data_IF_699716750118
#
_entry.id   IF_699716750118
#
_cell.length_a   1.000
_cell.length_b   1.000
_cell.length_c   1.000
_cell.angle_alpha   90.00
_cell.angle_beta   90.00
_cell.angle_gamma   90.00
#
_symmetry.space_group_name_H-M   'P 1'
#
loop_
_entity.id
_entity.type
_entity.pdbx_description
1 polymer ?
#
# COMPACT_ATOMS: atom_id res chain seq x y z
N UNK A 1 2.88 -16.77 -61.88
CA UNK A 1 2.21 -16.30 -60.86
C UNK A 1 2.92 -16.45 -59.37
N UNK A 2 3.64 -15.33 -59.06
CA UNK A 2 4.74 -15.68 -57.72
C UNK A 2 3.02 -15.27 -56.17
N UNK A 3 2.77 -16.31 -56.02
CA UNK A 3 1.50 -15.11 -54.67
C UNK A 3 2.90 -15.31 -53.30
N UNK A 4 2.39 -13.85 -53.01
CA UNK A 4 2.97 -12.94 -52.36
C UNK A 4 1.81 -13.20 -50.76
N UNK A 5 2.41 -13.88 -49.72
CA UNK A 5 1.96 -14.03 -48.93
C UNK A 5 2.24 -13.16 -47.42
N UNK A 6 1.37 -12.33 -47.88
CA UNK A 6 1.57 -11.09 -46.44
C UNK A 6 1.41 -11.86 -45.27
N UNK A 7 2.29 -11.56 -44.52
CA UNK A 7 2.41 -12.22 -42.85
C UNK A 7 1.76 -11.11 -42.05
N UNK A 8 0.40 -11.05 -41.93
CA UNK A 8 0.02 -9.94 -40.82
C UNK A 8 0.57 -9.96 -39.49
N UNK A 9 1.93 -9.33 -39.11
CA UNK A 9 2.52 -9.15 -37.71
C UNK A 9 1.63 -8.63 -36.53
N UNK A 10 0.37 -9.11 -36.35
CA UNK A 10 -0.39 -8.91 -34.98
C UNK A 10 0.55 -8.14 -33.92
N UNK A 11 0.96 -6.63 -34.21
CA UNK A 11 1.58 -6.50 -32.63
C UNK A 11 0.31 -6.24 -31.37
N UNK A 12 0.27 -7.14 -30.71
CA UNK A 12 -0.41 -7.16 -29.30
C UNK A 12 0.55 -6.30 -28.44
N UNK A 13 -0.18 -4.87 -28.62
CA UNK A 13 0.00 -3.93 -27.42
C UNK A 13 -0.43 -4.41 -26.26
N UNK A 14 0.23 -5.16 -25.29
CA UNK A 14 -0.11 -4.86 -24.15
C UNK A 14 -0.18 -3.74 -23.27
N UNK A 15 -0.84 -2.72 -22.92
CA UNK A 15 -0.79 -1.22 -22.34
C UNK A 15 -0.90 -2.32 -20.98
N UNK A 16 -0.12 -2.01 -20.70
CA UNK A 16 0.33 -2.16 -18.89
C UNK A 16 -0.57 -1.15 -18.25
N UNK A 17 -1.47 -1.36 -17.55
CA UNK A 17 -2.70 -0.79 -16.88
C UNK A 17 -1.46 0.02 -15.44
N UNK A 18 -1.82 1.16 -15.98
CA UNK A 18 -0.74 2.44 -14.76
C UNK A 18 -1.52 2.69 -13.71
N UNK A 19 -0.50 2.76 -12.50
CA UNK A 19 -1.37 3.76 -11.48
C UNK A 19 -2.03 4.53 -11.76
N UNK A 20 -3.06 5.06 -11.62
CA UNK A 20 -4.12 6.15 -11.29
C UNK A 20 -3.87 7.11 -9.69
N UNK A 21 -4.02 8.29 -10.03
CA UNK A 21 -3.87 8.99 -8.83
C UNK A 21 -5.09 9.35 -8.10
N UNK A 22 -5.03 8.87 -6.65
CA UNK A 22 -6.74 9.06 -6.13
C UNK A 22 -6.23 9.45 -4.59
N UNK A 23 -7.09 10.11 -3.82
CA UNK A 23 -7.25 10.14 -2.31
C UNK A 23 -8.55 9.48 -2.09
N UNK A 24 -8.05 8.59 -0.97
CA UNK A 24 -9.27 8.04 -0.12
C UNK A 24 -9.08 8.53 1.11
N UNK A 25 -10.59 8.76 1.30
CA UNK A 25 -10.31 8.94 2.95
C UNK A 25 -11.13 8.02 4.22
N UNK A 26 -10.55 7.79 4.90
CA UNK A 26 -11.01 6.85 5.78
C UNK A 26 -11.13 6.85 7.27
N UNK A 27 -12.10 6.76 7.96
CA UNK A 27 -12.27 6.57 9.45
C UNK A 27 -11.22 5.17 10.15
N UNK A 28 -10.95 5.45 11.07
CA UNK A 28 -9.72 4.20 11.74
C UNK A 28 -11.08 3.85 13.12
N UNK A 29 -11.00 2.44 13.16
CA UNK A 29 -11.53 2.00 14.42
C UNK A 29 -10.26 1.36 15.01
N UNK A 30 -10.67 0.90 16.32
CA UNK A 30 -10.51 -0.07 17.05
C UNK A 30 -11.12 -1.13 17.99
N UNK A 31 -11.03 -2.45 17.50
CA UNK A 31 -11.90 -3.22 18.37
C UNK A 31 -11.17 -3.65 19.90
N UNK A 32 -12.30 -3.58 20.48
CA UNK A 32 -12.03 -3.38 22.03
C UNK A 32 -12.96 -4.01 22.89
N UNK A 33 -12.65 -4.58 24.13
CA UNK A 33 -13.82 -5.55 25.02
C UNK A 33 -15.46 -4.86 24.77
N UNK A 34 -15.24 -2.97 24.90
CA UNK A 34 -16.19 -2.38 24.40
C UNK A 34 -16.96 -2.62 23.29
N UNK A 35 -16.51 -3.34 22.50
CA UNK A 35 -16.88 -3.33 20.89
C UNK A 35 -15.90 -2.35 20.20
N UNK A 36 -16.22 -2.25 18.14
CA UNK A 36 -15.83 -1.34 17.89
C UNK A 36 -15.87 -0.09 17.71
N UNK A 37 -14.64 0.35 17.74
CA UNK A 37 -14.70 2.23 18.38
C UNK A 37 -14.12 2.98 17.45
N UNK A 38 -14.61 3.68 16.85
CA UNK A 38 -14.53 4.89 15.58
C UNK A 38 -13.11 5.67 16.90
N UNK A 39 -12.09 5.59 16.44
CA UNK A 39 -11.02 6.21 17.30
C UNK A 39 -10.26 7.55 16.33
N UNK A 40 -10.74 7.48 15.13
CA UNK A 40 -9.71 8.55 14.51
C UNK A 40 -10.36 8.72 12.81
N UNK A 41 -9.24 9.53 12.18
CA UNK A 41 -9.52 9.05 10.85
C UNK A 41 -7.91 9.05 9.76
N UNK A 42 -7.64 8.36 8.58
CA UNK A 42 -6.62 8.33 7.59
C UNK A 42 -7.00 9.00 6.79
N UNK A 43 -6.04 9.70 5.15
CA UNK A 43 -6.41 9.57 4.88
C UNK A 43 -4.96 9.16 3.77
N UNK A 44 -5.36 8.63 2.74
CA UNK A 44 -3.93 8.04 1.44
C UNK A 44 -4.18 8.64 0.44
N UNK A 45 -3.18 9.41 -0.26
CA UNK A 45 -3.02 10.36 -1.23
C UNK A 45 -1.92 9.81 -2.07
N UNK A 46 -1.86 9.20 -3.49
CA UNK A 46 -1.54 8.94 -4.68
C UNK A 46 -1.24 10.00 -5.73
N UNK A 47 0.10 10.57 -5.84
CA UNK A 47 -0.23 11.77 -6.93
C UNK A 47 0.91 11.10 -7.88
N UNK A 48 0.71 11.60 -9.83
CA UNK A 48 1.02 10.49 -10.22
C UNK A 48 2.10 12.27 -11.26
N UNK A 49 3.18 12.25 -11.24
CA UNK A 49 4.16 13.10 -11.76
C UNK A 49 4.68 12.56 -13.55
N UNK A 50 3.97 12.05 -14.13
CA UNK A 50 4.38 10.83 -15.62
C UNK A 50 4.18 9.52 -14.68
N UNK A 51 5.99 9.05 -15.05
CA UNK A 51 6.28 7.79 -14.24
C UNK A 51 6.82 8.04 -12.60
N UNK A 52 6.25 9.57 -12.14
CA UNK A 52 6.89 9.32 -10.45
C UNK A 52 5.85 9.66 -10.06
N UNK A 53 5.83 8.46 -8.87
CA UNK A 53 4.61 8.73 -8.13
C UNK A 53 5.07 9.13 -6.42
N UNK A 54 4.60 10.29 -5.83
CA UNK A 54 4.42 10.78 -4.53
C UNK A 54 3.18 10.21 -3.55
N UNK A 55 3.13 8.80 -2.76
CA UNK A 55 2.09 8.52 -2.31
C UNK A 55 2.71 8.57 -0.94
N UNK A 56 1.10 9.06 0.27
CA UNK A 56 1.27 9.34 1.52
C UNK A 56 0.22 9.04 2.27
N UNK A 57 0.70 8.79 3.38
CA UNK A 57 -0.44 8.80 3.96
C UNK A 57 -0.37 9.54 5.71
N UNK A 58 -1.60 10.53 6.26
CA UNK A 58 -1.82 10.74 7.14
C UNK A 58 -3.13 10.21 8.07
N UNK A 59 -2.85 9.41 9.33
CA UNK A 59 -3.45 8.79 9.95
C UNK A 59 -3.59 9.79 11.65
N UNK A 60 -4.56 9.80 12.26
CA UNK A 60 -4.68 10.45 13.67
C UNK A 60 -6.16 9.96 14.69
N UNK A 61 -5.58 10.07 16.03
CA UNK A 61 -7.10 10.43 16.55
C UNK A 61 -7.73 11.56 16.53
N UNK A 62 -9.19 11.07 17.08
CA UNK A 62 -9.89 12.50 16.74
C UNK A 62 -10.93 12.34 18.54
N UNK A 63 -11.92 13.30 18.15
CA UNK A 63 -12.79 13.83 19.27
C UNK A 63 -12.05 13.59 20.79
N UNK A 64 -13.01 12.66 21.42
CA UNK A 64 -12.45 11.63 22.69
C UNK A 64 -11.30 11.21 22.83
N UNK A 65 -10.78 10.16 22.30
CA UNK A 65 -9.91 9.79 21.49
C UNK A 65 -8.59 10.58 21.75
N UNK A 66 -8.39 11.63 20.87
CA UNK A 66 -7.46 12.72 21.31
C UNK A 66 -7.03 12.94 22.28
N UNK A 67 -7.70 12.99 23.04
CA UNK A 67 -7.77 13.71 24.46
C UNK A 67 -7.09 12.92 25.62
N UNK A 68 -7.20 11.66 25.18
CA UNK A 68 -6.78 9.92 25.96
C UNK A 68 -5.41 9.66 25.27
N UNK A 69 -5.87 9.77 24.08
CA UNK A 69 -4.58 8.77 23.62
C UNK A 69 -4.46 9.72 22.26
N UNK A 70 -3.59 10.83 22.09
CA UNK A 70 -3.02 11.64 21.05
C UNK A 70 -2.12 11.32 19.84
N UNK A 71 -2.61 10.18 18.99
CA UNK A 71 -1.61 9.76 18.10
C UNK A 71 -2.09 10.78 17.06
N UNK A 72 -0.61 10.86 16.05
CA UNK A 72 -0.44 10.74 14.65
C UNK A 72 0.47 10.31 14.13
N UNK A 73 0.13 9.81 12.46
CA UNK A 73 1.44 9.18 11.98
C UNK A 73 0.62 9.34 10.63
N UNK A 74 2.60 10.58 10.07
CA UNK A 74 2.70 10.83 8.61
C UNK A 74 3.52 9.63 7.56
N UNK A 75 3.27 9.45 7.15
CA UNK A 75 4.49 8.61 5.66
C UNK A 75 4.20 9.29 4.71
N UNK A 76 5.30 9.01 3.81
CA UNK A 76 5.28 9.26 2.50
C UNK A 76 6.84 8.79 1.85
N UNK A 77 6.20 7.80 0.38
CA UNK A 77 6.67 7.22 -0.60
C UNK A 77 6.81 7.53 -2.10
N UNK A 78 7.98 7.86 -2.39
CA UNK A 78 8.43 8.13 -3.47
C UNK A 78 9.39 7.26 -4.23
N UNK A 79 8.81 7.41 -5.70
CA UNK A 79 9.50 6.59 -6.31
C UNK A 79 9.35 6.57 -8.34
N UNK A 80 9.41 5.56 -8.92
CA UNK A 80 8.36 5.69 -9.90
C UNK A 80 7.70 4.52 -10.23
N UNK A 81 6.98 4.31 -11.36
CA UNK A 81 6.49 3.43 -12.11
C UNK A 81 6.98 3.19 -13.63
N UNK A 82 7.37 1.79 -14.12
CA UNK A 82 8.30 1.74 -14.97
C UNK A 82 7.85 0.04 -15.04
N UNK A 83 7.45 -0.05 -16.52
CA UNK A 83 7.25 -0.93 -17.12
C UNK A 83 6.00 -1.89 -16.36
N UNK A 84 5.20 -1.41 -15.77
CA UNK A 84 4.45 -1.75 -14.77
C UNK A 84 4.75 -2.53 -13.37
N UNK A 85 5.64 -1.98 -12.80
CA UNK A 85 6.84 -2.01 -11.94
C UNK A 85 6.70 -0.82 -10.85
N UNK A 86 6.29 -1.11 -9.72
CA UNK A 86 7.08 0.19 -8.88
C UNK A 86 7.52 0.18 -8.39
N UNK A 87 8.81 0.76 -8.59
CA UNK A 87 10.05 1.26 -7.93
C UNK A 87 10.25 2.80 -7.22
N UNK A 88 10.79 1.62 -5.80
CA UNK A 88 10.75 2.47 -4.76
C UNK A 88 12.07 3.51 -4.62
N UNK A 89 11.99 4.58 -4.20
CA UNK A 89 13.35 5.52 -4.03
C UNK A 89 13.53 6.03 -2.73
N UNK A 90 12.74 6.39 -2.04
CA UNK A 90 12.58 7.08 -0.51
C UNK A 90 11.40 6.86 -0.05
N UNK A 91 11.31 6.75 0.98
CA UNK A 91 10.30 6.33 1.98
C UNK A 91 10.78 7.04 3.54
N UNK A 92 10.21 7.83 4.34
CA UNK A 92 9.91 8.45 5.58
C UNK A 92 8.62 8.53 6.23
N UNK A 93 9.00 8.36 7.74
CA UNK A 93 7.65 8.25 9.00
C UNK A 93 7.78 9.01 9.98
N UNK A 94 7.42 9.53 10.67
CA UNK A 94 7.31 10.67 11.61
C UNK A 94 5.88 9.74 12.64
N UNK A 95 5.67 9.26 13.75
CA UNK A 95 4.78 8.77 14.38
C UNK A 95 4.85 9.33 16.39
N UNK A 96 3.84 9.68 16.15
CA UNK A 96 3.92 10.71 17.27
C UNK A 96 2.74 10.29 18.88
N UNK A 97 3.12 9.76 19.81
CA UNK A 97 1.79 9.86 21.19
C UNK A 97 1.92 11.17 22.14
N UNK A 98 0.77 11.91 21.90
CA UNK A 98 0.93 13.10 22.51
C UNK A 98 2.00 13.92 22.17
N UNK A 99 3.11 14.50 22.86
CA UNK A 99 4.04 15.28 22.45
C UNK A 99 5.57 14.23 21.92
N UNK A 100 5.27 13.16 22.44
CA UNK A 100 6.47 11.82 22.20
C UNK A 100 6.84 11.39 20.65
N UNK A 101 7.93 11.43 19.98
CA UNK A 101 8.09 11.25 18.79
C UNK A 101 8.21 9.63 19.41
N UNK A 102 7.56 9.01 18.68
CA UNK A 102 8.43 7.35 18.70
C UNK A 102 8.85 6.64 17.42
N UNK A 103 8.91 6.96 16.17
CA UNK A 103 9.33 6.85 14.75
C UNK A 103 9.57 8.05 14.47
N UNK A 104 10.49 8.56 13.81
CA UNK A 104 10.78 9.57 12.70
C UNK A 104 12.49 8.83 12.27
N UNK A 105 12.43 8.17 11.08
CA UNK A 105 13.29 7.83 9.62
C UNK A 105 13.27 7.75 8.92
N UNK A 106 13.89 7.67 7.77
CA UNK A 106 14.17 7.73 6.49
C UNK A 106 14.84 6.72 6.07
N UNK A 107 14.25 5.81 4.53
CA UNK A 107 15.04 5.17 3.93
C UNK A 107 15.24 5.69 2.48
N UNK A 108 16.55 5.92 1.77
CA UNK A 108 16.59 5.99 0.42
C UNK A 108 17.21 4.94 -0.09
N UNK A 109 16.82 4.13 -1.02
CA UNK A 109 17.01 3.30 -1.63
C UNK A 109 17.76 3.47 -3.15
N UNK A 110 19.36 2.64 -3.17
CA UNK A 110 20.25 3.12 -3.75
C UNK A 110 20.24 1.85 -4.97
N UNK A 111 19.07 1.48 -5.69
CA UNK A 111 18.66 0.25 -6.53
C UNK A 111 20.11 0.26 -7.27
N UNK A 112 20.30 0.77 -8.25
CA UNK A 112 21.99 0.50 -9.02
C UNK A 112 23.36 0.26 -8.04
N UNK A 113 22.90 0.41 -6.40
CA UNK A 113 24.41 -0.21 -5.65
C UNK A 113 23.44 -1.28 -5.05
N UNK A 114 22.10 -1.46 -5.05
CA UNK A 114 21.63 -2.70 -4.29
C UNK A 114 21.99 -3.01 -2.97
N UNK A 115 21.51 -1.56 -2.57
CA UNK A 115 21.14 -1.61 -1.30
C UNK A 115 20.13 -0.26 -0.70
N UNK A 116 19.79 -0.06 0.54
CA UNK A 116 18.99 1.29 0.94
C UNK A 116 19.95 1.73 2.21
N UNK A 117 19.70 2.71 2.57
CA UNK A 117 20.18 3.74 3.59
C UNK A 117 19.64 4.49 4.27
N UNK A 118 19.11 3.75 5.81
CA UNK A 118 18.56 4.75 7.03
C UNK A 118 19.43 6.01 7.03
N UNK A 119 18.57 6.70 7.18
CA UNK A 119 18.55 7.98 8.23
C UNK A 119 19.42 8.23 9.73
N UNK A 120 19.70 7.22 10.28
CA UNK A 120 20.29 6.43 11.63
C UNK A 120 21.59 5.84 10.68
N UNK A 121 22.10 5.44 9.93
CA UNK A 121 23.27 5.47 9.00
C UNK A 121 23.63 4.00 8.74
N UNK A 122 22.36 3.14 9.41
CA UNK A 122 22.60 1.64 8.88
C UNK A 122 22.41 1.65 7.30
N UNK A 123 23.42 0.56 6.73
CA UNK A 123 22.68 0.04 4.94
C UNK A 123 22.52 -1.34 5.05
N UNK A 124 21.10 -1.46 4.62
CA UNK A 124 20.95 -2.87 4.54
C UNK A 124 20.88 -2.93 3.12
N UNK A 125 21.60 -4.21 2.97
CA UNK A 125 22.13 -5.53 1.84
C UNK A 125 20.28 -5.50 0.87
N UNK A 126 20.61 -5.44 -0.44
CA UNK A 126 19.05 -5.49 -0.68
C UNK A 126 18.74 -6.82 -1.92
N UNK A 127 18.52 -7.45 -2.05
CA UNK A 127 18.62 -8.69 -3.15
C UNK A 127 17.94 -8.15 -4.49
N UNK A 128 18.36 -8.99 -5.91
CA UNK A 128 17.87 -8.64 -6.83
C UNK A 128 16.55 -9.31 -6.72
N UNK A 129 15.64 -7.99 -7.32
CA UNK A 129 13.94 -8.42 -6.93
C UNK A 129 13.48 -7.07 -6.49
N UNK A 130 12.52 -6.93 -6.72
CA UNK A 130 11.46 -5.23 -6.19
C UNK A 130 11.27 -5.08 -4.86
N UNK A 131 11.83 -4.24 -5.06
CA UNK A 131 11.68 -4.18 -3.24
C UNK A 131 10.97 -2.36 -3.23
N UNK A 132 10.26 -2.79 -1.92
CA UNK A 132 9.48 -1.53 -1.66
C UNK A 132 9.25 -1.28 0.01
N UNK A 133 8.98 -0.19 0.16
CA UNK A 133 8.67 0.29 1.09
C UNK A 133 7.30 -0.29 2.21
N UNK A 134 6.74 0.29 3.48
CA UNK A 134 5.56 -0.40 3.87
C UNK A 134 4.43 0.45 3.73
N UNK A 135 4.66 1.51 2.84
CA UNK A 135 3.85 2.19 2.14
C UNK A 135 3.60 1.88 0.73
N UNK A 136 4.51 1.96 -0.05
CA UNK A 136 4.49 1.70 -1.38
C UNK A 136 4.01 0.20 -1.67
N UNK A 137 4.37 -0.88 -0.76
CA UNK A 137 3.95 -1.97 -0.92
C UNK A 137 2.63 -2.59 -1.05
N UNK A 138 1.60 -1.20 -0.85
CA UNK A 138 0.03 -1.21 -1.15
C UNK A 138 0.11 -0.95 -2.92
N UNK A 139 1.00 -0.05 -3.04
CA UNK A 139 0.76 0.49 -4.97
C UNK A 139 1.49 -0.72 -5.28
N UNK A 140 2.67 -1.54 -5.13
CA UNK A 140 2.92 -2.47 -5.74
C UNK A 140 2.09 -3.71 -5.94
N UNK A 141 1.30 -4.21 -5.12
CA UNK A 141 0.29 -4.99 -4.22
C UNK A 141 -1.09 -4.40 -5.80
N UNK A 142 -1.43 -3.45 -5.69
CA UNK A 142 -2.64 -3.33 -6.59
C UNK A 142 -2.26 -3.51 -8.24
N UNK A 143 -0.98 -2.47 -8.38
CA UNK A 143 -0.38 -2.82 -9.32
C UNK A 143 -0.18 -3.98 -9.86
N UNK A 144 0.41 -4.75 -9.51
CA UNK A 144 0.60 -6.48 -9.40
C UNK A 144 -0.55 -7.20 -10.00
N UNK A 145 -2.21 -6.80 -8.86
CA UNK A 145 -3.03 -7.51 -9.14
C UNK A 145 -3.70 -7.24 -10.56
N UNK A 146 -3.10 -5.92 -10.60
CA UNK A 146 -4.06 -5.34 -12.29
C UNK A 146 -3.36 -6.41 -13.46
N UNK A 147 -1.44 -6.28 -13.35
CA UNK A 147 -1.12 -6.90 -14.60
C UNK A 147 -1.10 -8.07 -14.74
N UNK A 148 -1.38 -8.89 -13.50
CA UNK A 148 -1.60 -10.47 -13.18
C UNK A 148 -2.72 -11.37 -12.39
N UNK A 149 -3.91 -10.90 -12.74
CA UNK A 149 -5.28 -11.04 -12.26
C UNK A 149 -5.38 -12.36 -12.09
N UNK A 150 -4.81 -13.72 -12.46
CA UNK A 150 -5.08 -14.93 -12.48
C UNK A 150 -3.84 -15.26 -10.81
N UNK A 151 -2.94 -14.43 -10.44
CA UNK A 151 -2.02 -14.47 -9.79
C UNK A 151 -2.32 -14.65 -8.24
N UNK A 152 -2.19 -15.80 -7.37
CA UNK A 152 -2.62 -16.12 -6.18
C UNK A 152 -1.99 -15.73 -5.17
N UNK A 153 -0.11 -15.35 -5.31
CA UNK A 153 0.66 -14.89 -4.63
C UNK A 153 1.54 -13.94 -4.90
N UNK A 154 1.94 -12.90 -3.89
CA UNK A 154 2.75 -11.97 -3.89
C UNK A 154 3.83 -12.08 -2.89
N UNK A 155 5.42 -12.06 -3.22
CA UNK A 155 6.25 -11.71 -2.38
C UNK A 155 6.47 -10.80 -2.75
N UNK A 156 7.41 -9.74 -1.75
CA UNK A 156 7.73 -8.55 -2.26
C UNK A 156 8.94 -8.07 -0.69
N UNK A 157 9.88 -7.97 -1.02
CA UNK A 157 10.96 -7.07 0.09
C UNK A 157 10.80 -6.29 0.35
N UNK A 158 10.72 -5.83 1.95
CA UNK A 158 10.14 -4.61 2.12
C UNK A 158 11.28 -4.26 3.12
N UNK A 159 11.42 -2.93 2.88
CA UNK A 159 12.80 -2.33 4.24
C UNK A 159 11.88 -1.29 4.48
N UNK A 160 12.13 -1.72 5.86
CA UNK A 160 12.05 -0.52 7.35
C UNK A 160 13.32 -0.31 8.38
N UNK A 161 12.76 0.47 9.01
CA UNK A 161 14.30 0.62 10.09
C UNK A 161 14.79 -0.43 10.66
N UNK A 162 14.04 -2.01 10.86
CA UNK A 162 14.94 -3.16 11.16
C UNK A 162 15.34 -3.62 10.03
N UNK A 163 15.49 -3.49 9.40
CA UNK A 163 15.70 -4.40 7.77
C UNK A 163 14.73 -4.36 6.63
N UNK A 164 15.48 -5.19 5.89
CA UNK A 164 14.96 -5.93 5.03
C UNK A 164 13.95 -7.64 5.10
N UNK A 165 12.29 -7.25 5.01
CA UNK A 165 12.07 -8.05 5.46
C UNK A 165 10.92 -9.00 4.07
N UNK A 166 10.80 -9.95 4.31
CA UNK A 166 10.15 -10.56 2.69
C UNK A 166 8.30 -10.84 2.92
N UNK A 167 7.73 -10.16 2.84
CA UNK A 167 6.42 -10.29 3.03
C UNK A 167 5.55 -10.91 1.60
N UNK A 168 4.77 -11.84 2.27
CA UNK A 168 4.15 -13.03 1.10
C UNK A 168 2.97 -12.61 1.70
N UNK A 169 1.70 -11.80 0.61
CA UNK A 169 0.13 -11.73 -0.15
C UNK A 169 -0.08 -12.89 -0.55
N UNK A 170 -1.23 -12.88 -0.04
CA UNK A 170 -2.27 -14.40 -0.74
C UNK A 170 -3.16 -14.23 -0.89
N UNK A 171 -4.22 -14.03 -2.15
CA UNK A 171 -5.40 -13.79 -2.53
C UNK A 171 -6.04 -14.83 -2.00
N UNK A 172 -7.12 -14.47 -1.24
CA UNK A 172 -8.03 -15.59 -1.05
C UNK A 172 -9.40 -15.03 -1.68
N UNK A 173 -9.63 -14.47 -2.12
CA UNK A 173 -11.11 -14.69 -3.07
C UNK A 173 -12.10 -13.41 -2.90
N UNK A 174 -12.91 -13.74 -3.35
CA UNK A 174 -13.89 -12.24 -3.51
C UNK A 174 -14.45 -12.03 -2.41
N UNK A 175 -15.22 -11.02 -1.90
CA UNK A 175 -16.03 -10.24 -0.81
C UNK A 175 -16.52 -9.70 -1.03
N UNK A 176 -17.35 -9.13 -0.55
CA UNK A 176 -18.43 -7.93 -0.81
C UNK A 176 -17.95 -7.05 0.66
N UNK A 177 -17.42 -5.82 0.65
CA UNK A 177 -17.57 -4.54 1.96
C UNK A 177 -18.53 -3.64 1.74
N UNK A 178 -19.54 -3.95 2.98
CA UNK A 178 -20.35 -2.71 2.52
C UNK A 178 -19.78 -1.47 3.45
N UNK A 179 -20.08 -0.43 2.58
CA UNK A 179 -19.85 1.23 3.22
C UNK A 179 -20.87 2.10 2.74
N UNK A 180 -21.74 2.91 4.09
CA UNK A 180 -22.52 3.77 3.90
C UNK A 180 -23.59 3.33 3.11
N UNK A 181 -23.76 2.06 3.37
CA UNK A 181 -25.18 1.30 2.73
C UNK A 181 -24.86 1.14 1.33
N UNK A 182 -24.03 0.78 0.61
CA UNK A 182 -23.03 0.25 -0.45
C UNK A 182 -22.44 -0.95 0.07
N UNK A 183 -22.60 -2.16 -1.12
CA UNK A 183 -21.77 -3.44 -1.19
C UNK A 183 -20.69 -2.70 -2.35
N UNK A 184 -19.41 -3.00 -1.71
CA UNK A 184 -18.27 -3.08 -2.87
C UNK A 184 -17.76 -4.38 -3.12
N UNK A 185 -17.44 -4.67 -4.09
CA UNK A 185 -17.05 -5.80 -4.81
C UNK A 185 -15.36 -5.97 -4.41
N UNK A 186 -15.07 -6.15 -3.35
CA UNK A 186 -13.66 -6.89 -3.41
C UNK A 186 -12.69 -7.84 -3.25
N UNK A 187 -11.54 -7.94 -3.44
CA UNK A 187 -10.63 -9.36 -3.23
C UNK A 187 -9.64 -9.11 -1.92
N UNK A 188 -10.17 -10.25 -0.87
CA UNK A 188 -9.23 -10.39 0.08
C UNK A 188 -8.08 -10.63 -0.13
N UNK A 189 -7.12 -9.95 0.79
CA UNK A 189 -5.60 -10.94 0.58
C UNK A 189 -5.11 -10.42 1.75
N UNK A 190 -4.48 -11.54 2.04
CA UNK A 190 -3.87 -11.54 3.68
C UNK A 190 -2.55 -11.73 3.96
N UNK A 191 -1.64 -11.24 4.74
CA UNK A 191 -0.05 -10.84 4.73
C UNK A 191 -0.15 -11.73 6.32
N UNK A 192 0.63 -12.92 6.26
CA UNK A 192 0.57 -13.69 7.92
C UNK A 192 1.53 -12.85 8.76
N UNK A 193 2.60 -12.47 7.78
CA UNK A 193 3.83 -11.92 8.72
C UNK A 193 3.83 -10.58 9.07
N UNK A 194 2.82 -9.90 8.34
CA UNK A 194 2.23 -8.73 9.45
C UNK A 194 0.45 -8.74 9.80
N UNK A 195 0.14 -9.72 10.19
CA UNK A 195 -1.04 -10.04 10.52
C UNK A 195 -2.06 -8.90 10.25
N UNK A 196 -2.27 -9.08 8.61
CA UNK A 196 -2.64 -8.19 8.00
C UNK A 196 -4.03 -8.59 7.07
N UNK A 197 -4.60 -8.01 6.88
CA UNK A 197 -5.87 -8.26 6.20
C UNK A 197 -6.48 -7.35 4.89
N UNK A 198 -6.41 -7.43 3.93
CA UNK A 198 -6.54 -5.88 2.87
C UNK A 198 -8.20 -6.72 1.91
N UNK A 199 -9.40 -5.57 1.84
CA UNK A 199 -9.80 -5.79 0.87
C UNK A 199 -10.04 -4.38 0.03
N UNK A 200 -9.09 -4.38 -1.42
CA UNK A 200 -9.23 -4.06 -2.49
C UNK A 200 -10.12 -4.27 -3.15
N UNK A 201 -10.75 -3.40 -4.25
CA UNK A 201 -11.99 -2.74 -4.62
C UNK A 201 -11.48 -3.40 -6.79
N UNK A 202 -12.77 -4.58 -6.74
CA UNK A 202 -12.17 -4.91 -8.55
C UNK A 202 -12.54 -3.25 -9.06
N UNK A 203 -13.67 -2.59 -8.85
CA UNK A 203 -13.60 -1.16 -10.00
C UNK A 203 -12.78 0.04 -9.71
N UNK A 204 -12.14 -0.13 -8.39
CA UNK A 204 -11.39 0.99 -8.32
C UNK A 204 -9.57 0.55 -8.37
N UNK A 205 -9.70 -0.30 -9.38
CA UNK A 205 -7.82 -0.83 -9.71
C UNK A 205 -7.23 -0.95 -8.16
N UNK A 206 -7.77 -2.00 -7.26
CA UNK A 206 -7.51 -2.78 -6.37
C UNK A 206 -7.04 -1.95 -5.35
N UNK A 207 -7.43 -0.69 -5.40
CA UNK A 207 -7.20 0.39 -4.03
C UNK A 207 -7.97 -0.08 -2.83
N UNK A 208 -7.21 0.63 -1.57
CA UNK A 208 -7.49 -0.22 -0.37
C UNK A 208 -8.76 0.11 -0.03
N UNK A 209 -9.60 -0.43 0.48
CA UNK A 209 -11.20 -0.43 0.56
C UNK A 209 -11.32 -0.76 2.58
N UNK A 210 -10.41 -1.65 3.20
CA UNK A 210 -10.68 -2.15 4.43
C UNK A 210 -9.14 -2.63 4.35
N UNK A 211 -8.69 -1.98 5.40
CA UNK A 211 -6.87 -2.42 5.90
C UNK A 211 -7.47 -2.95 7.49
N UNK A 212 -7.35 -3.83 7.69
CA UNK A 212 -7.89 -4.45 8.82
C UNK A 212 -6.03 -5.10 9.45
N UNK A 213 -5.75 -5.06 10.41
CA UNK A 213 -4.33 -5.15 11.23
C UNK A 213 -4.54 -5.52 12.39
N UNK A 214 -4.08 -6.94 12.70
CA UNK A 214 -3.83 -6.81 14.62
C UNK A 214 -2.67 -6.63 15.15
N UNK A 215 -2.22 -6.07 16.36
CA UNK A 215 -1.28 -5.49 17.23
C UNK A 215 -1.52 -6.53 18.34
N UNK A 216 -1.24 -7.34 19.11
CA UNK A 216 -1.29 -7.93 19.77
C UNK A 216 -2.81 -8.41 20.20
N UNK A 217 -3.48 -7.59 21.28
CA UNK A 217 -4.50 -7.78 21.73
C UNK A 217 -6.11 -6.71 20.79
N UNK A 218 -5.08 -5.85 20.30
CA UNK A 218 -5.92 -4.85 19.65
C UNK A 218 -5.54 -5.22 18.01
N UNK A 219 -7.22 -5.35 17.55
CA UNK A 219 -7.11 -5.02 15.80
C UNK A 219 -7.72 -3.38 16.04
N UNK A 220 -7.23 -3.29 14.58
CA UNK A 220 -7.35 -1.93 14.13
C UNK A 220 -7.90 -2.08 12.53
N UNK A 221 -9.11 -1.26 12.52
CA UNK A 221 -9.70 -1.06 11.11
C UNK A 221 -9.53 0.34 10.51
N UNK A 222 -8.55 0.62 9.20
CA UNK A 222 -9.26 1.50 8.20
C UNK A 222 -10.48 1.27 7.30
N UNK A 223 -11.31 1.54 7.31
CA UNK A 223 -12.45 1.59 6.37
C UNK A 223 -12.23 2.48 5.68
N UNK A 224 -12.69 2.69 4.61
CA UNK A 224 -13.01 3.77 3.88
C UNK A 224 -14.27 4.47 3.85
N UNK A 225 -13.81 6.24 3.61
CA UNK A 225 -15.66 6.95 2.85
C UNK A 225 -15.99 6.81 1.75
N UNK A 226 -14.56 7.31 1.31
CA UNK A 226 -14.89 7.85 -0.10
C UNK A 226 -13.59 7.74 -1.25
N UNK A 227 -13.52 7.43 -2.24
CA UNK A 227 -12.31 7.78 -3.01
C UNK A 227 -12.60 9.55 -3.92
N UNK A 228 -11.84 10.00 -4.23
CA UNK A 228 -11.64 10.87 -4.86
C UNK A 228 -10.32 11.37 -6.28
N UNK A 229 -10.81 10.83 -7.32
CA UNK A 229 -10.19 10.64 -8.53
C UNK A 229 -9.41 12.23 -9.22
#
# INVERSE_FOLDING_TARGET
>A
MKKITLLFLSLIFTNALALSPYIGSYQLYADTKMGNLQIGSAVLNLEMNGSEFTFTTEAKTESLWKALYDYSRSEKSTGNETDGQVINKYFSVIEKIKDEVRKDYEITIITDKNYALSSTGEEFEIKPGLLVDPLSVYLALSNDMLNNPNQSEFTYQVVDQDGVKYLKFIVEGQENVSINERDIETVRVTCEELELTLNLSVEDNFQPVRIHKVNGKTEFTMLLIEFMS
#
